data_IF_184153340388
#
_entry.id   IF_184153340388
#
_cell.length_a   1.000
_cell.length_b   1.000
_cell.length_c   1.000
_cell.angle_alpha   90.00
_cell.angle_beta   90.00
_cell.angle_gamma   90.00
#
_symmetry.space_group_name_H-M   'P 1'
#
loop_
_entity.id
_entity.type
_entity.pdbx_description
1 polymer ?
#
# COMPACT_ATOMS: atom_id res chain seq x y z
N UNK A 1 -3.63 -5.19 31.42
CA UNK A 1 -2.40 -4.67 31.21
C UNK A 1 -2.47 -5.05 29.64
N UNK A 2 -3.26 -3.63 28.65
CA UNK A 2 -2.95 -4.14 27.23
C UNK A 2 -1.61 -3.30 26.56
N UNK A 3 -0.91 -4.70 26.20
CA UNK A 3 -0.24 -4.09 25.12
C UNK A 3 -0.11 -3.21 24.35
N UNK A 4 0.95 -1.96 24.24
CA UNK A 4 0.78 -1.07 23.70
C UNK A 4 0.57 -1.31 22.38
N UNK A 5 1.68 -2.29 21.62
CA UNK A 5 1.76 -2.63 20.38
C UNK A 5 0.04 -3.03 19.89
N UNK A 6 -0.77 -3.74 20.59
CA UNK A 6 -2.45 -4.33 20.58
C UNK A 6 -3.22 -2.77 20.41
N UNK A 7 -2.94 -2.14 21.10
CA UNK A 7 -3.49 -0.67 20.41
C UNK A 7 -3.44 0.23 19.38
N UNK A 8 -2.31 0.18 18.75
CA UNK A 8 -1.80 0.64 17.58
C UNK A 8 -1.84 -0.27 16.27
N UNK A 9 -2.28 -1.09 16.78
CA UNK A 9 -2.78 -1.91 15.78
C UNK A 9 -4.10 -1.94 15.23
N UNK A 10 -4.96 -1.53 16.61
CA UNK A 10 -6.37 -1.73 16.48
C UNK A 10 -7.04 -0.46 15.79
N UNK A 11 -5.86 1.00 16.28
CA UNK A 11 -5.90 2.06 15.16
C UNK A 11 -5.87 2.08 14.08
N UNK A 12 -4.94 1.37 13.78
CA UNK A 12 -4.51 0.83 11.79
C UNK A 12 -5.25 0.19 11.44
N UNK A 13 -5.78 -0.69 12.22
CA UNK A 13 -7.30 -1.42 11.71
C UNK A 13 -8.20 -0.17 11.48
N UNK A 14 -8.52 0.44 12.17
CA UNK A 14 -9.72 1.48 12.24
C UNK A 14 -9.30 2.53 10.96
N UNK A 15 -7.98 2.79 10.56
CA UNK A 15 -7.90 4.09 9.47
C UNK A 15 -7.77 3.02 8.01
N UNK A 16 -7.81 2.14 8.17
CA UNK A 16 -7.64 0.80 6.87
C UNK A 16 -9.30 0.89 6.78
N UNK A 17 -9.83 0.58 7.41
CA UNK A 17 -11.41 0.60 7.32
C UNK A 17 -11.98 1.25 6.81
N UNK A 18 -11.78 2.75 7.20
CA UNK A 18 -12.21 3.91 6.76
C UNK A 18 -11.81 4.75 5.74
N UNK A 19 -10.95 4.24 5.19
CA UNK A 19 -10.23 4.93 3.74
C UNK A 19 -10.71 3.94 2.51
N UNK A 20 -11.60 4.83 1.57
CA UNK A 20 -11.73 4.29 0.22
C UNK A 20 -10.69 3.53 -0.33
N UNK A 21 -9.53 4.04 -0.77
CA UNK A 21 -8.89 4.54 -1.78
C UNK A 21 -7.18 4.07 -0.61
N UNK A 22 -6.86 2.81 -1.32
CA UNK A 22 -5.01 2.62 -0.96
C UNK A 22 -4.65 2.25 -1.88
N UNK A 23 -3.30 2.95 -2.21
CA UNK A 23 -2.05 2.54 -2.86
C UNK A 23 -0.86 1.47 -1.71
N UNK A 24 -1.57 0.58 -3.32
CA UNK A 24 -0.24 -0.61 -2.21
C UNK A 24 1.01 -0.78 -2.99
N UNK A 25 2.14 -0.25 -2.66
CA UNK A 25 3.16 -0.02 -3.16
C UNK A 25 4.31 -1.28 -2.85
N UNK A 26 5.17 -1.53 -3.56
CA UNK A 26 6.58 -2.90 -3.32
C UNK A 26 6.78 -2.78 -1.98
N UNK A 27 6.20 -3.81 -1.24
CA UNK A 27 7.01 -4.21 0.16
C UNK A 27 7.79 -5.68 0.17
N UNK A 28 8.48 -5.98 1.33
CA UNK A 28 9.09 -7.03 1.34
C UNK A 28 8.32 -8.18 2.09
N UNK A 29 8.57 -9.40 1.66
CA UNK A 29 7.67 -10.14 3.07
C UNK A 29 7.53 -10.26 4.15
N UNK A 30 8.31 -9.90 4.45
CA UNK A 30 8.59 -9.85 6.70
C UNK A 30 7.34 -8.40 6.76
N UNK A 31 7.53 -7.24 5.88
CA UNK A 31 6.70 -6.18 6.41
C UNK A 31 5.33 -6.29 5.85
N UNK A 32 5.00 -7.21 5.09
CA UNK A 32 3.48 -7.74 4.40
C UNK A 32 2.72 -8.58 5.52
N UNK A 33 3.74 -9.59 6.13
CA UNK A 33 3.64 -10.65 7.09
C UNK A 33 3.13 -9.81 8.55
N UNK A 34 3.76 -8.73 9.04
CA UNK A 34 3.59 -7.95 10.09
C UNK A 34 1.97 -7.29 9.70
N UNK A 35 1.98 -6.29 8.65
CA UNK A 35 0.81 -5.95 8.40
C UNK A 35 -0.67 -6.65 8.06
N UNK A 36 -0.08 -8.29 7.78
CA UNK A 36 -1.57 -8.56 7.49
C UNK A 36 -2.84 -8.48 8.24
N UNK A 37 -2.16 -8.69 9.89
CA UNK A 37 -2.80 -8.40 10.65
C UNK A 37 -4.26 -7.49 10.58
N UNK A 38 -3.47 -6.05 9.71
CA UNK A 38 -3.56 -4.47 9.80
C UNK A 38 -4.97 -4.66 8.63
N UNK A 39 -4.56 -5.74 7.56
CA UNK A 39 -4.74 -5.43 5.96
C UNK A 39 -5.93 -6.67 6.08
N UNK A 40 -6.26 -7.52 6.54
CA UNK A 40 -7.11 -8.86 6.38
C UNK A 40 -8.41 -8.51 5.56
N UNK A 41 -9.01 -7.68 5.88
CA UNK A 41 -10.21 -7.52 4.85
C UNK A 41 -10.02 -6.28 4.14
N UNK A 42 -9.26 -6.10 3.73
CA UNK A 42 -8.79 -4.41 2.82
C UNK A 42 -8.31 -5.01 1.32
N UNK A 43 -7.57 -6.09 1.62
CA UNK A 43 -7.20 -6.26 0.11
C UNK A 43 -6.96 -7.95 0.04
N UNK A 44 -7.02 -8.23 -1.39
CA UNK A 44 -7.37 -9.87 -1.50
C UNK A 44 -6.09 -10.46 -2.05
N UNK A 45 -5.86 -11.57 -1.27
CA UNK A 45 -5.07 -13.07 -1.45
C UNK A 45 -4.19 -12.52 -2.70
N UNK A 46 -4.64 -12.33 -3.87
CA UNK A 46 -3.67 -12.66 -5.53
C UNK A 46 -3.09 -10.50 -4.94
N UNK A 47 -3.35 -9.78 -4.34
CA UNK A 47 -2.97 -8.75 -4.26
C UNK A 47 -1.55 -8.64 -3.01
N UNK A 48 -1.99 -10.02 -2.05
CA UNK A 48 -0.30 -10.26 -1.35
C UNK A 48 0.58 -10.93 -2.08
N UNK A 49 0.20 -11.64 -2.94
CA UNK A 49 0.95 -12.82 -4.24
C UNK A 49 1.98 -11.35 -5.01
N UNK A 50 1.20 -10.16 -5.17
CA UNK A 50 1.59 -8.85 -6.28
C UNK A 50 2.70 -8.26 -5.55
N UNK A 51 2.36 -7.94 -4.40
CA UNK A 51 2.83 -7.05 -3.61
C UNK A 51 4.49 -6.53 -3.47
N UNK A 52 5.19 -8.35 -3.31
CA UNK A 52 6.32 -8.65 -3.32
C UNK A 52 7.11 -8.03 -4.36
N UNK A 53 6.26 -8.46 -6.02
CA UNK A 53 6.99 -8.45 -7.01
C UNK A 53 6.81 -6.77 -7.53
N UNK A 54 6.06 -6.16 -6.88
CA UNK A 54 6.24 -4.51 -7.46
C UNK A 54 7.65 -3.75 -7.74
N UNK A 55 7.64 -3.50 -9.03
CA UNK A 55 8.80 -2.84 -9.17
C UNK A 55 8.72 -1.15 -8.61
N UNK A 56 9.97 -0.58 -8.28
CA UNK A 56 9.73 0.77 -8.52
C UNK A 56 9.01 1.34 -9.43
N UNK A 57 8.60 2.44 -8.97
CA UNK A 57 6.56 3.03 -9.58
C UNK A 57 5.78 1.86 -10.42
N UNK A 58 5.36 1.09 -9.47
CA UNK A 58 4.44 0.23 -9.94
C UNK A 58 3.52 0.09 -8.27
N UNK A 59 2.23 0.04 -8.41
CA UNK A 59 1.77 0.11 -7.43
C UNK A 59 0.16 -0.61 -7.14
N UNK A 60 -0.38 -1.01 -6.69
CA UNK A 60 -2.03 -1.67 -6.88
C UNK A 60 -3.32 -0.47 -6.25
N UNK A 61 -3.32 -0.17 -6.19
CA UNK A 61 -4.78 0.89 -6.16
C UNK A 61 -6.29 0.21 -5.66
N UNK A 62 -6.33 -0.21 -4.92
CA UNK A 62 -7.69 -0.96 -3.85
C UNK A 62 -8.57 0.07 -3.76
N UNK A 63 -10.46 0.06 -4.14
CA UNK A 63 -11.08 0.70 -4.27
C UNK A 63 -11.93 -0.19 -3.93
N UNK A 64 -12.63 0.12 -2.45
CA UNK A 64 -13.49 -1.01 -1.62
C UNK A 64 -14.27 -2.29 -2.33
N UNK A 65 -13.53 -2.81 -2.97
CA UNK A 65 -13.65 -4.19 -3.37
C UNK A 65 -12.67 -4.50 -5.19
N UNK A 66 -12.71 -3.48 -5.58
CA UNK A 66 -11.87 -3.65 -7.08
C UNK A 66 -10.81 -2.96 -6.75
N UNK A 67 -9.65 -3.25 -7.53
CA UNK A 67 -7.92 -3.32 -7.86
C UNK A 67 -7.46 -3.05 -9.30
N UNK A 68 -6.78 -2.10 -8.88
CA UNK A 68 -6.25 -1.70 -10.36
C UNK A 68 -4.81 -1.42 -10.13
N UNK A 69 -3.94 -2.34 -10.76
CA UNK A 69 -2.56 -2.30 -11.09
C UNK A 69 -2.04 -1.19 -12.43
N UNK A 70 -0.99 -0.29 -11.73
CA UNK A 70 -0.89 0.82 -12.85
C UNK A 70 0.37 1.13 -12.50
N UNK A 71 1.15 1.84 -13.30
CA UNK A 71 2.59 2.40 -13.82
C UNK A 71 2.26 3.83 -12.98
N UNK A 72 2.79 3.98 -12.33
CA UNK A 72 3.28 5.35 -11.13
C UNK A 72 4.35 6.11 -11.11
N UNK A 73 5.09 5.75 -12.58
CA UNK A 73 6.42 6.24 -13.34
C UNK A 73 5.83 8.05 -13.86
N UNK A 74 6.39 9.20 -13.03
CA UNK A 74 6.25 10.22 -14.13
C UNK A 74 7.23 10.03 -15.04
N UNK A 75 6.31 11.11 -16.58
CA UNK A 75 7.23 10.97 -17.48
C UNK A 75 8.50 12.14 -17.70
N UNK A 76 9.82 11.74 -18.29
CA UNK A 76 10.46 12.30 -18.95
C UNK A 76 10.22 13.84 -18.29
N UNK A 77 9.75 14.13 -19.04
CA UNK A 77 9.45 15.56 -19.53
C UNK A 77 8.91 16.76 -17.79
N UNK A 78 8.00 15.40 -17.12
CA UNK A 78 7.90 15.90 -15.57
C UNK A 78 9.12 15.85 -15.01
N UNK A 79 10.18 14.73 -15.12
CA UNK A 79 11.30 14.66 -13.72
C UNK A 79 12.22 16.17 -14.50
N UNK A 80 12.44 16.21 -15.86
CA UNK A 80 13.27 16.83 -16.04
C UNK A 80 12.73 18.77 -15.83
N UNK A 81 11.28 18.72 -15.89
CA UNK A 81 10.62 20.18 -14.94
C UNK A 81 10.73 19.89 -13.26
N UNK A 82 10.77 19.24 -12.37
CA UNK A 82 11.18 19.17 -11.07
C UNK A 82 12.72 19.00 -10.67
N UNK A 83 13.45 18.30 -11.76
CA UNK A 83 14.96 18.28 -11.75
C UNK A 83 15.29 19.71 -11.67
N UNK A 84 14.70 20.89 -12.03
CA UNK A 84 14.86 22.28 -12.32
C UNK A 84 14.09 22.77 -10.76
N UNK A 85 14.60 22.03 -9.39
CA UNK A 85 14.29 22.14 -8.12
C UNK A 85 15.43 23.99 -8.41
N UNK A 86 14.29 24.99 -7.97
CA UNK A 86 14.80 26.15 -7.60
C UNK A 86 16.05 26.96 -9.05
#
# INVERSE_FOLDING_TARGET
>A
MTDGNGLIVNDLKQIFELTQYKFLLGMDQSTLAKLEDVLVDTIKESEYELIPNLERGQAILSISGDSIVFNVMPTQERLDRFESGL
#
